data_IF_205376346844
#
_entry.id   IF_205376346844
#
_cell.length_a   1.000
_cell.length_b   1.000
_cell.length_c   1.000
_cell.angle_alpha   90.00
_cell.angle_beta   90.00
_cell.angle_gamma   90.00
#
_symmetry.space_group_name_H-M   'P 1'
#
loop_
_entity.id
_entity.type
_entity.pdbx_description
1 polymer ?
#
# COMPACT_ATOMS: atom_id res chain seq x y z
N UNK A 1 -2.49 -13.27 -1.96
CA UNK A 1 -1.70 -12.64 -0.89
C UNK A 1 -2.45 -11.58 -0.51
N UNK A 2 -1.62 -10.94 0.76
CA UNK A 2 -2.57 -10.12 1.84
C UNK A 2 -2.84 -9.06 0.83
N UNK A 3 -4.09 -8.32 0.84
CA UNK A 3 -4.51 -6.75 -0.01
C UNK A 3 -4.59 -6.06 1.19
N UNK A 4 -3.90 -4.53 1.07
CA UNK A 4 -4.78 -3.80 1.81
C UNK A 4 -5.57 -2.78 1.28
N UNK A 5 -6.34 -2.14 1.90
CA UNK A 5 -7.40 -1.01 1.98
C UNK A 5 -7.41 0.02 2.44
N UNK A 6 -7.09 1.23 1.95
CA UNK A 6 -6.51 2.09 2.29
C UNK A 6 -7.27 3.18 1.52
N UNK A 7 -8.07 4.71 1.93
CA UNK A 7 -8.49 5.47 1.43
C UNK A 7 -9.47 5.43 -0.39
N UNK A 8 -9.57 3.83 -0.50
CA UNK A 8 -10.52 3.33 -1.29
C UNK A 8 -9.28 2.97 -2.73
N UNK A 9 -8.10 2.98 -2.25
CA UNK A 9 -6.97 2.27 -3.06
C UNK A 9 -6.73 1.37 -2.82
N UNK A 10 -6.42 0.03 -3.78
CA UNK A 10 -5.66 -1.30 -3.06
C UNK A 10 -4.57 -1.36 -3.32
N UNK A 11 -3.89 -2.11 -2.69
CA UNK A 11 -2.53 -2.40 -2.05
C UNK A 11 -2.04 -3.73 -2.31
N UNK A 12 -0.58 -3.98 -2.66
CA UNK A 12 -0.26 -5.18 -2.73
C UNK A 12 0.74 -5.03 -1.91
N UNK A 13 0.89 -6.59 -1.16
CA UNK A 13 2.38 -6.57 -0.12
C UNK A 13 3.75 -6.80 -0.69
N UNK A 14 4.54 -6.14 -0.59
CA UNK A 14 5.20 -6.33 -1.61
C UNK A 14 6.73 -6.77 -1.17
N UNK A 15 6.68 -6.38 0.18
CA UNK A 15 8.23 -6.88 0.92
C UNK A 15 7.52 -6.33 2.38
N UNK A 16 8.46 -7.95 2.97
CA UNK A 16 8.35 -7.89 4.81
C UNK A 16 9.37 -7.71 5.08
N UNK A 17 9.46 -6.92 6.74
CA UNK A 17 11.19 -7.07 7.22
C UNK A 17 10.70 -7.36 8.72
N UNK A 18 11.46 -7.19 9.47
CA UNK A 18 11.42 -7.97 10.76
C UNK A 18 10.68 -6.68 11.69
N UNK A 19 10.43 -5.56 11.10
CA UNK A 19 9.92 -4.26 11.51
C UNK A 19 8.64 -4.24 10.79
N UNK A 20 8.83 -4.10 10.00
CA UNK A 20 8.25 -3.26 8.86
C UNK A 20 7.69 -4.25 7.80
N UNK A 21 6.74 -3.57 7.23
CA UNK A 21 5.55 -4.32 6.08
C UNK A 21 5.38 -3.08 5.19
N UNK A 22 6.13 -3.60 3.98
CA UNK A 22 6.09 -2.83 2.54
C UNK A 22 5.11 -3.24 1.34
N UNK A 23 4.34 -2.27 1.07
CA UNK A 23 2.88 -2.24 -0.03
C UNK A 23 3.28 -1.45 -1.13
N UNK A 24 2.99 -2.03 -2.15
CA UNK A 24 2.56 -0.87 -3.13
C UNK A 24 0.93 -0.68 -4.10
N UNK A 25 0.96 0.07 -4.56
CA UNK A 25 -0.52 -0.28 -5.00
C UNK A 25 -0.44 -0.94 -6.43
N UNK A 26 -2.01 -1.88 -6.29
CA UNK A 26 -2.33 -2.85 -6.99
C UNK A 26 -2.16 -2.03 -8.42
N UNK A 27 -2.36 -0.73 -8.38
CA UNK A 27 -2.59 -0.45 -9.87
C UNK A 27 -0.87 -0.25 -11.03
N UNK A 28 -0.89 -0.90 -11.89
CA UNK A 28 0.87 -0.96 -12.08
C UNK A 28 1.42 -0.19 -12.81
N UNK A 29 0.28 1.44 -13.14
CA UNK A 29 0.17 2.60 -13.64
C UNK A 29 0.85 3.71 -12.19
N UNK A 30 0.94 3.14 -11.07
CA UNK A 30 0.43 3.97 -10.19
C UNK A 30 2.04 3.67 -8.98
N UNK A 31 2.76 4.74 -8.70
CA UNK A 31 3.82 5.03 -7.84
C UNK A 31 3.64 4.85 -6.37
N UNK A 32 2.66 4.76 -6.04
CA UNK A 32 1.97 5.67 -4.23
C UNK A 32 2.45 3.70 -3.88
N UNK A 33 3.03 4.28 -2.95
CA UNK A 33 3.66 3.06 -1.73
C UNK A 33 3.29 3.70 -0.37
N UNK A 34 3.06 2.38 0.66
CA UNK A 34 2.82 2.95 1.80
C UNK A 34 3.45 1.42 2.31
N UNK A 35 3.97 1.91 3.95
CA UNK A 35 4.45 0.67 4.66
C UNK A 35 3.60 1.02 6.61
N UNK A 36 3.61 -0.14 6.80
CA UNK A 36 3.17 -0.55 8.60
C UNK A 36 4.24 -0.90 9.02
N UNK A 37 3.76 -0.67 10.43
CA UNK A 37 4.53 -2.03 11.58
C UNK A 37 4.07 -3.13 11.05
N UNK A 38 5.04 -4.38 12.22
CA UNK A 38 4.44 -5.44 11.77
C UNK A 38 2.90 -6.10 12.69
N UNK A 39 2.28 -4.93 13.26
CA UNK A 39 0.81 -4.84 13.76
C UNK A 39 -0.02 -4.38 12.48
N UNK A 40 0.23 -3.65 11.61
CA UNK A 40 -0.23 -3.38 10.60
C UNK A 40 -0.87 -1.77 10.98
N UNK A 41 -0.05 -1.28 11.70
CA UNK A 41 -0.27 0.54 11.80
C UNK A 41 0.59 0.81 10.89
N UNK A 42 -0.02 2.19 10.30
CA UNK A 42 0.64 2.95 9.26
C UNK A 42 1.49 3.57 9.87
N UNK A 43 2.66 3.70 9.08
CA UNK A 43 3.96 3.95 9.65
C UNK A 43 3.95 6.33 8.79
N UNK A 44 4.01 5.15 7.13
CA UNK A 44 4.00 6.23 6.29
C UNK A 44 3.50 5.89 4.68
N UNK A 45 3.61 6.64 4.23
CA UNK A 45 3.21 6.43 2.53
C UNK A 45 4.23 7.21 1.85
N UNK A 46 4.65 6.88 0.21
CA UNK A 46 5.35 7.67 -0.58
C UNK A 46 5.11 7.51 -2.01
N UNK A 47 4.98 9.06 -2.50
CA UNK A 47 4.85 8.96 -3.82
C UNK A 47 3.26 9.34 -4.06
N UNK A 48 2.22 9.79 -5.03
CA UNK A 48 0.96 9.96 -5.79
C UNK A 48 0.20 9.12 -6.21
N UNK A 49 -1.27 9.39 -6.16
CA UNK A 49 -1.99 8.59 -6.98
C UNK A 49 -1.71 9.04 -8.68
N UNK A 50 -2.01 8.61 -9.61
CA UNK A 50 -2.00 9.10 -10.84
C UNK A 50 -2.86 8.49 -11.21
N UNK A 51 -3.81 7.92 -10.86
CA UNK A 51 -5.01 7.69 -10.78
C UNK A 51 -6.33 7.94 -10.27
N UNK A 52 -7.68 7.57 -10.93
CA UNK A 52 -8.63 7.53 -9.21
C UNK A 52 -8.69 6.38 -8.55
N UNK A 53 -9.65 6.81 -7.03
CA UNK A 53 -9.44 5.21 -6.53
C UNK A 53 -10.42 4.13 -7.24
N UNK A 54 -10.32 3.09 -6.76
CA UNK A 54 -10.95 1.98 -7.37
C UNK A 54 -12.50 1.53 -6.49
N UNK A 55 -13.29 2.04 -6.93
CA UNK A 55 -14.53 1.57 -5.89
C UNK A 55 -14.77 0.03 -5.88
N UNK A 56 -14.70 -0.34 -4.42
CA UNK A 56 -14.80 -2.09 -4.22
C UNK A 56 -15.94 -2.49 -5.03
#
# INVERSE_FOLDING_TARGET
KPLLVMDNFVFKLNKTTNTKKYYRSENPQCTMTLHTDINDVLIGTKGDHSHPPEPE
#
